data_IF_579876375370
#
_entry.id   IF_579876375370
#
_cell.length_a   1.000
_cell.length_b   1.000
_cell.length_c   1.000
_cell.angle_alpha   90.00
_cell.angle_beta   90.00
_cell.angle_gamma   90.00
#
_symmetry.space_group_name_H-M   'P 1'
#
loop_
_entity.id
_entity.type
_entity.pdbx_description
1 polymer ?
#
# COMPACT_ATOMS: atom_id res chain seq x y z
N UNK A 1 6.22 -26.35 0.40
CA UNK A 1 5.58 -25.28 -0.09
C UNK A 1 4.57 -25.23 0.95
N UNK A 2 4.60 -23.73 1.85
CA UNK A 2 3.54 -23.49 2.44
C UNK A 2 2.97 -22.14 1.94
N UNK A 3 1.93 -23.17 1.05
CA UNK A 3 1.17 -21.56 0.80
C UNK A 3 0.37 -21.34 2.37
N UNK A 4 0.30 -20.28 2.23
CA UNK A 4 -0.88 -19.63 3.27
C UNK A 4 -2.21 -19.80 3.03
N UNK A 5 -3.19 -20.27 3.73
CA UNK A 5 -4.05 -20.49 3.49
C UNK A 5 -5.38 -19.27 3.11
N UNK A 6 -4.97 -18.31 3.20
CA UNK A 6 -5.27 -17.24 2.71
C UNK A 6 -5.16 -16.61 1.53
N UNK A 7 -4.14 -17.39 1.27
CA UNK A 7 -3.48 -16.81 -0.37
C UNK A 7 -4.20 -17.72 -1.45
N UNK A 8 -4.58 -18.92 -0.71
CA UNK A 8 -5.32 -20.56 -1.61
C UNK A 8 -6.67 -19.73 -1.25
N UNK A 9 -7.37 -19.40 0.12
CA UNK A 9 -8.79 -19.28 -0.04
C UNK A 9 -9.24 -18.06 -0.99
N UNK A 10 -7.92 -16.98 -0.77
CA UNK A 10 -8.38 -15.79 -1.65
C UNK A 10 -8.50 -15.81 -3.22
N UNK A 11 -7.41 -17.18 -4.14
CA UNK A 11 -7.52 -17.26 -5.07
C UNK A 11 -8.57 -18.18 -5.76
N UNK A 12 -9.28 -19.21 -4.88
CA UNK A 12 -10.17 -19.45 -5.07
C UNK A 12 -11.55 -18.97 -5.14
N UNK A 13 -11.81 -17.54 -4.11
CA UNK A 13 -12.57 -16.86 -4.45
C UNK A 13 -12.65 -16.12 -5.16
N UNK A 14 -11.27 -15.65 -5.95
CA UNK A 14 -10.99 -14.36 -7.77
C UNK A 14 -11.73 -15.87 -8.55
N UNK A 15 -11.13 -16.69 -8.49
CA UNK A 15 -11.69 -18.11 -9.70
C UNK A 15 -13.06 -18.51 -9.98
N UNK A 16 -13.85 -18.29 -8.65
CA UNK A 16 -15.59 -18.60 -8.55
C UNK A 16 -15.80 -17.22 -9.21
N UNK A 17 -15.33 -15.83 -8.95
CA UNK A 17 -15.73 -14.73 -9.21
C UNK A 17 -15.32 -14.44 -10.64
N UNK A 18 -14.39 -15.07 -11.33
CA UNK A 18 -14.07 -14.38 -12.74
C UNK A 18 -15.08 -15.36 -13.52
N UNK A 19 -14.85 -16.99 -13.04
CA UNK A 19 -16.32 -18.13 -14.15
C UNK A 19 -17.54 -17.54 -13.75
N UNK A 20 -18.34 -16.65 -12.65
CA UNK A 20 -19.44 -15.82 -12.48
C UNK A 20 -19.44 -14.62 -13.53
N UNK A 21 -18.55 -14.55 -14.03
CA UNK A 21 -18.23 -12.53 -14.58
C UNK A 21 -18.50 -11.67 -13.97
N UNK A 22 -18.33 -12.40 -12.55
CA UNK A 22 -18.52 -10.73 -11.15
C UNK A 22 -16.90 -9.88 -11.28
N UNK A 23 -16.28 -10.33 -11.99
CA UNK A 23 -14.95 -9.49 -11.87
C UNK A 23 -14.37 -9.33 -13.78
N UNK A 24 -15.23 -7.95 -14.06
CA UNK A 24 -14.38 -7.79 -15.59
C UNK A 24 -13.14 -6.52 -15.36
N UNK A 25 -12.28 -6.76 -16.10
CA UNK A 25 -11.08 -6.14 -16.38
C UNK A 25 -11.26 -4.86 -17.06
N UNK A 26 -12.25 -3.77 -17.01
CA UNK A 26 -12.59 -2.63 -17.96
C UNK A 26 -12.71 -1.63 -17.10
N UNK A 27 -12.67 -1.86 -15.45
CA UNK A 27 -12.98 -0.69 -14.69
C UNK A 27 -12.43 -1.18 -13.18
N UNK A 28 -11.23 -0.84 -13.04
CA UNK A 28 -10.43 -0.59 -11.80
C UNK A 28 -10.12 0.28 -10.96
N UNK A 29 -9.74 0.34 -10.02
CA UNK A 29 -9.55 1.48 -8.93
C UNK A 29 -8.68 0.94 -8.03
N UNK A 30 -7.59 1.75 -7.95
CA UNK A 30 -6.27 1.52 -6.58
C UNK A 30 -6.57 2.50 -5.81
N UNK A 31 -6.60 1.63 -4.64
CA UNK A 31 -6.54 2.98 -3.34
C UNK A 31 -5.58 2.21 -2.33
N UNK A 32 -5.21 3.46 -1.67
CA UNK A 32 -4.10 3.39 -0.78
C UNK A 32 -4.49 3.20 1.00
N UNK A 33 -4.61 2.82 1.38
CA UNK A 33 -4.63 3.13 2.53
C UNK A 33 -3.38 2.30 3.83
N UNK A 34 -3.53 3.09 5.26
CA UNK A 34 -2.69 3.38 5.68
C UNK A 34 -2.69 2.07 7.00
N UNK A 35 -1.97 0.81 7.32
CA UNK A 35 -2.07 0.08 8.55
C UNK A 35 -1.82 0.51 9.71
N UNK A 36 -2.22 0.59 10.48
CA UNK A 36 -1.34 1.24 11.88
C UNK A 36 -0.31 0.13 12.20
N UNK A 37 1.11 0.48 12.25
CA UNK A 37 1.83 -0.88 13.25
C UNK A 37 1.83 -1.06 14.03
N UNK A 38 1.72 -2.50 15.04
CA UNK A 38 1.40 -2.44 16.24
C UNK A 38 2.76 -2.58 17.24
N UNK A 39 3.12 -0.99 17.39
CA UNK A 39 4.30 -0.09 17.89
C UNK A 39 3.81 0.95 18.40
N UNK A 40 4.58 0.98 19.48
CA UNK A 40 4.78 2.32 20.05
C UNK A 40 5.96 3.84 19.83
N UNK A 41 5.38 4.72 19.62
CA UNK A 41 6.66 6.24 19.23
C UNK A 41 7.98 5.58 20.06
N UNK A 42 7.89 5.34 21.15
CA UNK A 42 8.76 5.03 21.98
C UNK A 42 9.97 4.24 21.51
N UNK A 43 9.29 2.90 20.58
CA UNK A 43 10.31 2.44 20.03
C UNK A 43 10.80 2.50 18.39
N UNK A 44 10.33 4.19 17.92
CA UNK A 44 10.89 4.86 17.21
C UNK A 44 12.51 5.39 17.71
N UNK A 45 13.28 4.60 17.21
CA UNK A 45 14.70 4.86 18.22
C UNK A 45 15.40 5.50 16.84
N UNK A 46 16.89 6.11 17.19
CA UNK A 46 17.35 7.17 16.40
C UNK A 46 18.80 5.92 15.39
N UNK A 47 18.84 5.79 14.50
CA UNK A 47 19.72 4.78 13.58
C UNK A 47 21.25 5.09 14.19
N UNK A 48 21.75 6.21 14.07
CA UNK A 48 22.74 6.33 14.56
C UNK A 48 23.14 7.39 15.42
N UNK A 49 23.07 6.71 17.08
CA UNK A 49 23.61 7.23 18.37
C UNK A 49 23.94 6.02 19.16
N UNK A 50 24.67 6.27 20.61
CA UNK A 50 24.45 5.04 21.43
C UNK A 50 23.22 5.17 22.40
N UNK A 51 22.44 4.20 22.23
CA UNK A 51 21.68 4.21 23.31
C UNK A 51 21.85 4.05 24.44
N UNK A 52 21.74 5.41 24.99
CA UNK A 52 21.23 5.84 26.42
C UNK A 52 19.89 5.86 26.58
N UNK A 53 19.17 4.89 27.74
CA UNK A 53 17.64 4.69 27.78
C UNK A 53 16.83 5.95 28.77
N UNK A 54 17.15 6.87 28.23
CA UNK A 54 16.75 8.25 29.27
C UNK A 54 17.29 9.58 28.21
N UNK A 55 17.26 9.74 27.48
CA UNK A 55 17.53 11.05 26.95
C UNK A 55 16.31 11.46 26.58
N UNK A 56 15.58 12.24 26.83
CA UNK A 56 14.47 13.27 26.49
C UNK A 56 14.89 13.86 25.25
N UNK A 57 14.39 13.41 24.34
CA UNK A 57 14.76 13.30 22.96
C UNK A 57 13.42 15.00 22.38
N UNK A 58 13.18 15.78 23.39
CA UNK A 58 12.76 16.80 23.39
C UNK A 58 12.38 17.86 22.09
N UNK A 59 13.75 17.68 21.30
CA UNK A 59 14.28 18.96 20.21
C UNK A 59 13.94 18.20 19.35
N UNK A 60 14.48 17.06 18.84
CA UNK A 60 14.56 16.56 17.12
C UNK A 60 13.65 15.87 16.37
N UNK A 61 13.33 16.18 15.26
CA UNK A 61 12.08 15.88 14.57
C UNK A 61 12.58 14.54 14.13
N UNK A 62 11.42 13.67 14.52
CA UNK A 62 11.30 12.33 14.21
C UNK A 62 10.36 12.11 12.56
N UNK A 63 11.72 11.62 11.83
CA UNK A 63 11.69 11.68 10.84
C UNK A 63 12.18 10.38 10.40
N UNK A 64 11.91 9.30 9.41
CA UNK A 64 12.35 8.29 9.08
C UNK A 64 13.90 8.26 8.15
N UNK A 65 14.28 9.31 8.40
CA UNK A 65 15.62 9.55 7.85
C UNK A 65 16.76 9.71 9.05
N UNK A 66 16.07 9.88 10.11
CA UNK A 66 16.62 9.86 11.44
C UNK A 66 16.59 8.89 12.58
N UNK A 67 15.12 8.43 12.16
CA UNK A 67 14.97 7.35 13.37
C UNK A 67 13.87 5.77 12.49
N UNK A 68 13.91 4.94 13.08
CA UNK A 68 13.73 3.78 12.49
C UNK A 68 13.29 2.79 13.77
N UNK A 69 11.96 2.29 13.22
CA UNK A 69 11.50 1.18 14.73
C UNK A 69 12.31 0.18 14.20
N UNK A 70 12.24 -0.34 15.27
CA UNK A 70 13.37 -1.86 15.64
C UNK A 70 12.39 -2.80 15.78
N UNK A 71 11.49 -2.96 16.29
CA UNK A 71 10.16 -3.73 16.00
C UNK A 71 9.86 -4.32 15.15
N UNK A 72 9.28 -3.09 14.35
CA UNK A 72 8.68 -3.53 12.52
C UNK A 72 9.45 -2.77 11.73
N UNK A 73 10.51 -3.24 10.92
CA UNK A 73 11.55 -2.33 10.29
C UNK A 73 10.56 -2.42 9.03
N UNK A 74 9.73 -2.66 8.39
CA UNK A 74 8.87 -2.26 7.36
C UNK A 74 8.00 -1.17 8.02
N UNK A 75 7.60 -0.69 9.03
CA UNK A 75 7.04 0.61 9.28
C UNK A 75 7.44 1.81 8.64
N UNK A 76 6.51 2.72 8.83
CA UNK A 76 7.37 3.93 8.61
C UNK A 76 6.14 5.17 9.35
N UNK A 77 7.17 6.07 10.20
CA UNK A 77 6.45 7.16 10.18
C UNK A 77 5.71 8.05 9.21
N UNK A 78 4.00 8.38 9.16
CA UNK A 78 3.64 8.89 8.08
C UNK A 78 2.47 9.53 8.47
N UNK A 79 2.24 10.59 8.00
CA UNK A 79 0.84 11.63 7.80
C UNK A 79 0.36 11.51 6.88
N UNK A 80 -1.27 10.95 6.69
CA UNK A 80 -2.25 11.14 5.26
C UNK A 80 -2.36 12.49 4.74
N UNK A 81 -2.14 13.82 5.75
CA UNK A 81 -2.89 15.08 5.40
C UNK A 81 -1.87 16.17 5.72
N UNK A 82 -2.16 17.41 5.75
CA UNK A 82 -0.93 18.02 6.31
C UNK A 82 -1.93 18.58 7.76
N UNK A 83 -1.63 18.32 8.76
CA UNK A 83 -1.70 18.80 10.09
C UNK A 83 -2.47 17.95 10.70
N UNK A 84 -2.89 16.59 10.35
CA UNK A 84 -2.85 15.06 10.98
C UNK A 84 -2.09 14.57 11.35
N UNK A 85 -2.10 13.98 12.74
CA UNK A 85 -1.38 13.32 13.95
C UNK A 85 -0.35 12.42 12.79
N UNK A 86 1.18 12.33 12.62
CA UNK A 86 1.43 11.20 12.37
C UNK A 86 1.43 9.75 12.99
N UNK A 87 1.60 9.13 12.08
CA UNK A 87 1.29 7.30 12.60
C UNK A 87 2.15 6.56 12.44
N UNK A 88 2.70 5.56 13.18
CA UNK A 88 3.72 4.12 12.40
C UNK A 88 3.08 3.63 11.34
N UNK A 89 3.05 3.05 10.61
CA UNK A 89 2.35 2.60 9.85
C UNK A 89 3.16 1.83 8.39
N UNK A 90 2.32 1.08 8.03
CA UNK A 90 2.71 0.50 6.37
C UNK A 90 1.83 0.89 5.59
N UNK A 91 2.01 1.30 4.25
CA UNK A 91 1.31 1.54 3.25
C UNK A 91 0.73 0.31 2.51
N UNK A 92 -0.72 0.10 2.66
CA UNK A 92 -0.92 -1.13 2.37
C UNK A 92 -1.87 -0.65 0.70
N UNK A 93 -1.97 -1.16 -0.38
CA UNK A 93 -2.86 -1.07 -1.70
C UNK A 93 -4.08 -1.88 -1.81
N UNK A 94 -5.05 -1.80 -2.69
CA UNK A 94 -5.57 -2.48 -3.03
C UNK A 94 -6.60 -2.14 -4.54
N UNK A 95 -6.26 -3.32 -5.65
CA UNK A 95 -6.99 -3.15 -6.59
C UNK A 95 -8.68 -3.23 -6.83
N UNK A 96 -9.58 -3.03 -6.97
CA UNK A 96 -10.83 -3.59 -6.92
C UNK A 96 -11.33 -3.35 -8.01
N UNK A 97 -12.37 -4.30 -8.21
CA UNK A 97 -13.10 -3.92 -10.12
C UNK A 97 -14.65 -2.78 -9.40
N UNK A 98 -14.81 -2.04 -10.25
CA UNK A 98 -15.67 -1.17 -9.62
C UNK A 98 -17.38 -1.47 -9.59
N UNK A 99 -17.58 -2.51 -10.76
CA UNK A 99 -19.04 -3.12 -10.87
C UNK A 99 -19.54 -3.48 -9.65
N UNK A 100 -18.81 -4.83 -9.02
CA UNK A 100 -19.35 -5.60 -7.84
C UNK A 100 -18.55 -5.35 -6.72
N UNK A 101 -17.35 -4.40 -6.74
CA UNK A 101 -16.66 -3.89 -5.96
C UNK A 101 -15.72 -5.37 -5.43
N UNK A 102 -15.59 -5.98 -5.96
CA UNK A 102 -14.51 -6.80 -5.57
C UNK A 102 -13.28 -6.89 -5.52
N UNK A 103 -12.01 -6.98 -4.34
CA UNK A 103 -10.98 -7.13 -4.36
C UNK A 103 -10.44 -8.08 -5.24
N UNK A 104 -9.62 -7.25 -6.24
CA UNK A 104 -9.27 -8.26 -7.23
C UNK A 104 -7.35 -8.49 -6.53
N UNK A 105 -6.70 -7.72 -6.19
CA UNK A 105 -5.37 -7.91 -5.46
C UNK A 105 -5.60 -6.75 -4.82
N UNK A 106 -4.36 -7.80 -3.11
CA UNK A 106 -3.87 -6.62 -2.15
C UNK A 106 -2.21 -6.48 -2.06
N UNK A 107 -1.49 -5.56 -1.85
CA UNK A 107 -0.07 -5.58 -1.64
C UNK A 107 0.41 -4.46 -0.24
N UNK A 108 1.45 -4.93 -0.10
CA UNK A 108 1.57 -4.04 1.20
C UNK A 108 2.80 -3.77 0.94
N UNK A 109 3.68 -2.88 0.05
CA UNK A 109 4.70 -2.71 -0.42
C UNK A 109 5.56 -1.89 0.85
N UNK A 110 7.53 -2.02 1.20
CA UNK A 110 7.39 -1.06 2.00
C UNK A 110 7.54 0.56 1.93
N UNK A 111 6.62 1.15 2.80
CA UNK A 111 6.38 2.14 3.02
C UNK A 111 7.36 3.54 1.92
N UNK A 112 6.91 3.72 1.06
CA UNK A 112 7.41 5.23 0.55
C UNK A 112 6.08 6.19 -0.17
N UNK A 113 6.99 6.96 -0.33
CA UNK A 113 5.91 8.07 -0.83
C UNK A 113 5.13 8.18 -2.32
N UNK A 114 5.75 7.25 -3.09
CA UNK A 114 5.43 7.29 -4.30
C UNK A 114 4.49 5.88 -5.08
N UNK A 115 4.57 5.11 -3.87
CA UNK A 115 4.04 3.51 -3.76
C UNK A 115 2.50 3.20 -4.57
N UNK A 116 1.77 3.81 -4.86
CA UNK A 116 -0.07 3.80 -4.77
C UNK A 116 0.19 3.21 -6.56
N UNK A 117 1.11 4.35 -7.42
CA UNK A 117 1.09 4.23 -8.63
C UNK A 117 2.01 2.83 -9.28
N UNK A 118 3.39 2.66 -8.64
CA UNK A 118 4.04 1.02 -8.50
C UNK A 118 3.82 -0.35 -8.11
N UNK A 119 3.00 0.07 -7.19
CA UNK A 119 1.88 -1.39 -6.37
C UNK A 119 0.54 -1.14 -7.80
N UNK A 120 -0.25 -0.33 -8.20
CA UNK A 120 -0.95 -0.32 -9.01
C UNK A 120 -0.58 -1.06 -10.40
N UNK A 121 0.90 -0.67 -10.95
CA UNK A 121 1.57 -1.19 -12.35
C UNK A 121 1.86 -2.88 -11.92
N UNK A 122 2.48 -2.87 -10.49
CA UNK A 122 2.89 -4.46 -10.08
C UNK A 122 1.34 -5.43 -10.34
N UNK A 123 0.49 -4.81 -9.20
CA UNK A 123 -0.80 -5.53 -9.54
C UNK A 123 -1.13 -5.72 -10.49
N UNK A 124 -1.63 -5.06 -11.35
CA UNK A 124 -1.97 -4.61 -12.80
C UNK A 124 -1.34 -5.94 -13.82
N UNK A 125 0.07 -6.08 -13.53
CA UNK A 125 0.87 -7.00 -14.31
C UNK A 125 0.63 -8.48 -14.35
N UNK A 126 0.44 -8.08 -12.66
CA UNK A 126 -0.29 -9.78 -12.18
C UNK A 126 -1.31 -10.56 -12.61
N UNK A 127 -2.19 -9.55 -12.82
CA UNK A 127 -3.36 -10.14 -13.84
C UNK A 127 -3.63 -10.19 -15.07
N UNK A 128 -2.41 -10.16 -16.03
CA UNK A 128 -2.66 -10.34 -16.89
C UNK A 128 -3.30 -9.20 -18.27
N UNK A 129 -2.21 -8.73 -19.13
CA UNK A 129 -2.53 -7.63 -19.91
C UNK A 129 -3.61 -7.99 -20.61
N UNK A 130 -4.48 -7.71 -20.61
CA UNK A 130 -5.79 -7.29 -21.65
C UNK A 130 -5.68 -5.83 -22.35
N UNK A 131 -5.79 -5.91 -23.45
CA UNK A 131 -5.74 -3.76 -24.48
C UNK A 131 -6.42 -3.38 -23.74
N UNK A 132 -7.22 -3.37 -23.23
CA UNK A 132 -8.66 -2.27 -23.24
C UNK A 132 -8.73 -1.87 -21.33
N UNK A 133 -7.66 -2.12 -20.76
CA UNK A 133 -8.01 -1.83 -19.07
C UNK A 133 -7.66 -0.38 -18.49
N UNK A 134 -9.28 -0.03 -18.14
CA UNK A 134 -9.41 1.52 -17.63
C UNK A 134 -8.74 0.88 -15.72
N UNK A 135 -7.88 1.86 -15.85
CA UNK A 135 -7.48 2.42 -14.33
C UNK A 135 -7.81 3.49 -13.66
N UNK A 136 -8.54 3.46 -12.27
CA UNK A 136 -8.71 5.26 -11.45
C UNK A 136 -7.91 4.66 -10.20
N UNK A 137 -6.72 6.17 -10.16
CA UNK A 137 -6.25 5.67 -8.72
C UNK A 137 -7.02 7.36 -7.66
N UNK A 138 -6.33 6.99 -6.81
CA UNK A 138 -7.54 8.05 -5.49
C UNK A 138 -6.52 9.15 -5.02
N UNK A 139 -5.09 9.60 -5.46
CA UNK A 139 -4.19 10.10 -4.42
C UNK A 139 -3.31 11.08 -5.08
N UNK A 140 -3.62 12.22 -5.53
CA UNK A 140 -3.51 13.62 -5.25
C UNK A 140 -2.49 14.23 -6.13
N UNK A 141 -3.00 15.27 -7.50
CA UNK A 141 -2.59 16.64 -7.92
C UNK A 141 -1.80 16.45 -9.20
N UNK A 142 -3.21 16.52 -10.30
CA UNK A 142 -2.33 17.35 -11.56
C UNK A 142 -2.17 15.97 -12.36
N UNK A 143 -2.66 15.35 -13.16
CA UNK A 143 -2.71 15.15 -14.44
C UNK A 143 -4.32 15.13 -15.03
N UNK A 144 -5.03 14.92 -15.36
CA UNK A 144 -6.43 14.52 -15.91
C UNK A 144 -5.74 14.14 -17.06
N UNK A 145 -6.40 12.68 -17.73
CA UNK A 145 -5.89 11.93 -19.29
C UNK A 145 -4.41 12.04 -19.59
N UNK A 146 -3.67 10.01 -18.40
CA UNK A 146 -3.32 9.52 -18.78
C UNK A 146 -2.80 8.01 -18.20
N UNK A 147 -4.42 8.08 -18.11
CA UNK A 147 -4.53 5.99 -18.67
C UNK A 147 -5.52 5.77 -19.35
N UNK A 148 -5.79 6.34 -20.92
CA UNK A 148 -6.12 5.32 -21.67
C UNK A 148 -4.52 5.04 -22.70
N UNK A 149 -4.02 4.10 -22.59
CA UNK A 149 -2.60 3.44 -23.57
C UNK A 149 -2.02 3.51 -22.25
N UNK A 150 -1.56 2.18 -22.05
CA UNK A 150 -0.08 1.36 -21.79
C UNK A 150 -0.63 -0.12 -21.42
N UNK A 151 -1.07 -0.98 -22.80
CA UNK A 151 0.11 -1.63 -23.61
C UNK A 151 -0.85 -1.37 -24.80
N UNK A 152 -0.17 -0.70 -26.05
CA UNK A 152 -0.37 -1.60 -26.74
C UNK A 152 1.22 -2.62 -27.94
#
# INVERSE_FOLDING_TARGET
MRFYIDELFFEAIKKQAYAKRLILRDHLSIDGTLLEACASMKSFKPKHGSGDDDDDFSGMPHSNKTHTLTTDAGAKFYWKNKGTASKLCHMAHRLTENRNGLIVETEVPRASTKQEWDAGTTMLARQGTTPELTVVASTILVSLWKVVVALR
#
